data_IF_648936182015
#
_entry.id   IF_648936182015
#
_cell.length_a   1.000
_cell.length_b   1.000
_cell.length_c   1.000
_cell.angle_alpha   90.00
_cell.angle_beta   90.00
_cell.angle_gamma   90.00
#
_symmetry.space_group_name_H-M   'P 1'
#
loop_
_entity.id
_entity.type
_entity.pdbx_description
1 polymer ?
#
# COMPACT_ATOMS: atom_id res chain seq x y z
N UNK A 1 16.31 -10.66 -3.34
CA UNK A 1 15.26 -11.18 -2.89
C UNK A 1 14.72 -9.99 -2.55
N UNK A 2 14.14 -9.01 -2.76
CA UNK A 2 13.67 -7.80 -2.52
C UNK A 2 12.37 -7.76 -1.54
N UNK A 3 12.54 -7.43 -0.19
CA UNK A 3 12.24 -7.14 1.16
C UNK A 3 10.91 -5.84 0.74
N UNK A 4 9.55 -6.62 0.32
CA UNK A 4 8.93 -5.19 0.15
C UNK A 4 8.59 -4.30 1.26
N UNK A 5 8.27 -3.11 0.66
CA UNK A 5 8.03 -1.81 1.60
C UNK A 5 7.08 -2.38 2.54
N UNK A 6 7.82 -1.11 3.60
CA UNK A 6 6.81 -1.64 5.29
C UNK A 6 6.03 -0.81 5.07
N UNK A 7 4.43 -1.12 5.61
CA UNK A 7 3.35 -0.13 5.79
C UNK A 7 3.92 1.18 6.12
N UNK A 8 5.29 1.50 7.30
CA UNK A 8 5.47 2.63 7.43
C UNK A 8 6.29 3.43 6.36
N UNK A 9 6.99 2.74 5.86
CA UNK A 9 7.87 3.46 4.67
C UNK A 9 6.43 3.89 3.24
N UNK A 10 5.45 3.02 3.19
CA UNK A 10 4.98 3.26 2.43
C UNK A 10 3.70 4.25 2.80
N UNK A 11 3.17 4.44 4.13
CA UNK A 11 2.48 5.56 4.88
C UNK A 11 3.73 6.63 4.52
N UNK A 12 4.84 7.28 4.65
CA UNK A 12 5.89 8.24 5.19
C UNK A 12 5.49 8.44 2.99
N UNK A 13 5.59 7.32 2.62
CA UNK A 13 6.16 8.16 0.91
C UNK A 13 4.60 8.21 -0.16
N UNK A 14 3.36 7.77 0.84
CA UNK A 14 2.40 8.57 0.28
C UNK A 14 1.76 10.06 0.88
N UNK A 15 2.69 10.04 2.16
CA UNK A 15 2.36 11.24 3.07
C UNK A 15 0.83 11.25 3.99
N UNK A 16 0.66 10.04 4.22
CA UNK A 16 -0.29 9.60 5.42
C UNK A 16 0.26 8.56 6.87
N UNK A 17 -0.33 9.15 7.68
CA UNK A 17 -0.66 8.21 8.55
C UNK A 17 -0.37 6.62 8.76
N UNK A 18 0.39 5.38 8.95
CA UNK A 18 0.06 4.19 8.98
C UNK A 18 -1.00 3.22 9.94
N UNK A 19 -1.31 4.85 10.56
CA UNK A 19 -2.57 4.18 10.94
C UNK A 19 -3.94 4.32 9.90
N UNK A 20 -4.10 5.03 9.55
CA UNK A 20 -5.12 4.90 8.13
C UNK A 20 -4.84 3.79 7.64
N UNK A 21 -3.76 3.53 7.04
CA UNK A 21 -3.28 2.39 5.86
C UNK A 21 -3.86 1.12 6.54
N UNK A 22 -3.31 0.97 8.46
CA UNK A 22 -4.29 -0.27 8.70
C UNK A 22 -5.50 -0.27 8.93
N UNK A 23 -6.31 0.87 9.40
CA UNK A 23 -7.83 1.06 9.31
C UNK A 23 -8.45 0.86 8.20
N UNK A 24 -7.45 1.18 6.96
CA UNK A 24 -8.15 1.04 5.70
C UNK A 24 -8.19 -0.45 4.99
N UNK A 25 -7.01 -0.81 5.48
CA UNK A 25 -7.01 -2.31 5.53
C UNK A 25 -7.86 -3.51 6.50
N UNK A 26 -7.67 -3.38 7.09
CA UNK A 26 -8.99 -3.89 8.30
C UNK A 26 -10.49 -3.88 7.85
N UNK A 27 -10.98 -2.20 7.11
CA UNK A 27 -12.40 -2.51 7.06
C UNK A 27 -12.63 -2.72 5.46
N UNK A 28 -10.93 -2.31 4.09
CA UNK A 28 -11.87 -2.71 2.84
C UNK A 28 -10.70 -4.24 2.51
N UNK A 29 -10.23 -4.85 3.60
CA UNK A 29 -8.89 -5.89 3.07
C UNK A 29 -8.04 -5.81 1.81
N UNK A 30 -8.17 -4.61 1.75
CA UNK A 30 -7.35 -3.99 0.33
C UNK A 30 -7.11 -2.68 0.49
N UNK A 31 -6.03 -2.22 0.49
CA UNK A 31 -5.55 -0.50 0.04
C UNK A 31 -5.88 -0.31 -1.56
N UNK A 32 -6.80 0.34 -1.86
CA UNK A 32 -7.09 0.68 -3.52
C UNK A 32 -6.44 -0.60 -4.72
N UNK A 33 -6.67 -1.83 -4.25
CA UNK A 33 -6.67 -3.08 -4.42
C UNK A 33 -5.51 -3.54 -4.83
N UNK A 34 -4.17 -2.94 -3.62
CA UNK A 34 -2.91 -3.78 -3.37
C UNK A 34 -3.22 -4.32 -2.30
N UNK A 35 -2.74 -5.45 -2.07
CA UNK A 35 -2.38 -6.74 -1.29
C UNK A 35 -1.19 -6.86 -0.41
N UNK A 36 -0.96 -6.46 1.20
CA UNK A 36 -0.06 -6.86 1.38
C UNK A 36 0.20 -8.34 1.74
N UNK A 37 1.90 -8.80 1.48
CA UNK A 37 2.20 -9.74 1.93
C UNK A 37 2.66 -10.38 3.18
N UNK A 38 1.57 -11.06 3.93
CA UNK A 38 2.11 -11.20 5.62
C UNK A 38 3.30 -12.19 5.40
N UNK A 39 4.40 -11.68 5.77
CA UNK A 39 5.85 -12.44 6.39
C UNK A 39 5.78 -13.03 7.68
N UNK A 40 6.06 -14.17 7.71
CA UNK A 40 6.33 -15.11 8.96
C UNK A 40 6.70 -14.28 10.25
N UNK A 41 7.45 -13.36 10.05
CA UNK A 41 7.94 -12.36 11.39
C UNK A 41 6.69 -11.50 10.87
N UNK A 42 5.31 -11.80 11.10
CA UNK A 42 4.19 -10.83 11.19
C UNK A 42 4.06 -9.83 11.28
N UNK A 43 5.10 -8.87 9.91
CA UNK A 43 4.91 -7.55 9.29
C UNK A 43 4.05 -8.29 8.19
N UNK A 44 3.42 -6.67 7.84
CA UNK A 44 3.09 -6.96 6.29
C UNK A 44 4.23 -6.07 5.56
N UNK A 45 3.79 -6.49 4.26
CA UNK A 45 5.25 -6.54 3.37
C UNK A 45 4.45 -5.81 1.97
N UNK A 46 4.51 -4.65 1.64
CA UNK A 46 3.58 -4.12 0.63
C UNK A 46 4.53 -4.22 -0.95
N UNK A 47 4.15 -4.79 -1.57
CA UNK A 47 4.96 -4.77 -3.45
C UNK A 47 5.44 -2.81 -3.24
N UNK A 48 6.70 -3.02 -3.99
CA UNK A 48 7.35 -1.61 -4.47
C UNK A 48 6.12 -0.82 -5.18
N UNK A 49 5.78 -1.78 -6.15
CA UNK A 49 4.81 -1.30 -6.96
C UNK A 49 3.14 -0.73 -6.45
N UNK A 50 3.32 -1.14 -5.26
CA UNK A 50 1.96 -0.48 -4.23
C UNK A 50 1.99 0.98 -4.20
N UNK A 51 2.68 1.93 -4.58
CA UNK A 51 3.04 2.92 -4.56
C UNK A 51 1.96 3.68 -6.13
N UNK A 52 2.55 3.27 -7.13
CA UNK A 52 2.39 2.99 -8.90
C UNK A 52 0.97 2.85 -8.77
N UNK A 53 0.62 1.83 -8.29
CA UNK A 53 -0.98 0.78 -8.56
C UNK A 53 -2.11 2.43 -7.45
N UNK A 54 -1.51 2.91 -6.49
CA UNK A 54 -2.04 3.53 -5.54
C UNK A 54 -2.35 5.14 -6.28
N UNK A 55 -1.30 5.16 -6.91
CA UNK A 55 -1.33 6.15 -7.67
C UNK A 55 -2.28 6.37 -9.14
N UNK A 56 -1.88 5.36 -9.96
CA UNK A 56 -2.83 4.98 -11.46
C UNK A 56 -4.04 4.95 -11.11
N UNK A 57 -4.65 4.42 -9.75
CA UNK A 57 -6.06 4.31 -9.43
C UNK A 57 -6.83 5.49 -9.17
N UNK A 58 -6.20 6.26 -8.64
CA UNK A 58 -6.28 7.94 -8.17
C UNK A 58 -6.41 8.40 -9.22
N UNK A 59 -5.40 8.40 -10.25
CA UNK A 59 -4.78 9.77 -11.54
C UNK A 59 -5.58 8.85 -12.58
N UNK A 60 -6.80 8.19 -12.72
CA UNK A 60 -7.53 7.98 -13.96
C UNK A 60 -6.82 8.74 -14.77
N UNK A 61 -6.06 8.37 -15.95
CA UNK A 61 -5.55 9.09 -16.85
C UNK A 61 -6.97 9.26 -17.65
N UNK A 62 -8.18 9.82 -17.12
CA UNK A 62 -8.81 11.10 -18.15
C UNK A 62 -8.53 11.58 -18.81
N UNK A 63 -8.03 11.27 -20.17
CA UNK A 63 -7.98 12.15 -21.09
C UNK A 63 -6.76 12.46 -21.62
N UNK A 64 -6.31 11.95 -22.86
CA UNK A 64 -5.13 12.73 -24.18
C UNK A 64 -6.08 12.38 -25.34
#
# INVERSE_FOLDING_TARGET
>A
MEIGLTTNRLAQRLGLQPDTLRVALCRHGSYFGVKPLKLPNGRLAWPHDAIERILILNNSPAVN
#
